data_IF_463150758174
#
_entry.id   IF_463150758174
#
_cell.length_a   1.000
_cell.length_b   1.000
_cell.length_c   1.000
_cell.angle_alpha   90.00
_cell.angle_beta   90.00
_cell.angle_gamma   90.00
#
_symmetry.space_group_name_H-M   'P 1'
#
loop_
_entity.id
_entity.type
_entity.pdbx_description
1 polymer ?
#
# COMPACT_ATOMS: atom_id res chain seq x y z
N UNK A 1 7.82 25.95 -14.24
CA UNK A 1 6.45 25.97 -13.04
C UNK A 1 6.82 24.83 -12.68
N UNK A 2 7.41 24.46 -11.51
CA UNK A 2 7.14 22.97 -11.11
C UNK A 2 6.11 22.49 -10.89
N UNK A 3 5.49 21.15 -10.55
CA UNK A 3 4.58 20.11 -10.39
C UNK A 3 4.13 20.06 -9.28
N UNK A 4 3.60 21.31 -8.38
CA UNK A 4 3.37 21.44 -6.90
C UNK A 4 2.57 19.88 -6.60
N UNK A 5 2.57 19.08 -6.28
CA UNK A 5 2.08 17.96 -5.41
C UNK A 5 1.15 18.81 -4.34
N UNK A 6 -0.33 17.96 -4.58
CA UNK A 6 -1.22 18.95 -3.62
C UNK A 6 -1.23 17.97 -1.86
N UNK A 7 -0.47 18.31 -0.63
CA UNK A 7 0.18 17.48 -0.24
C UNK A 7 -1.24 17.48 0.87
N UNK A 8 -1.93 18.27 0.92
CA UNK A 8 -3.78 17.94 1.94
C UNK A 8 -3.94 16.89 1.19
N UNK A 9 -3.85 17.12 0.15
CA UNK A 9 -5.25 15.50 -0.52
C UNK A 9 -4.08 14.05 -0.26
N UNK A 10 -2.51 14.48 -0.93
CA UNK A 10 -1.83 13.22 -0.67
C UNK A 10 -1.55 12.59 0.58
N UNK A 11 -1.78 13.32 1.73
CA UNK A 11 -2.06 12.43 2.98
C UNK A 11 -3.37 12.15 3.26
N UNK A 12 -4.81 12.97 3.13
CA UNK A 12 -5.75 12.04 3.20
C UNK A 12 -5.78 11.12 2.85
N UNK A 13 -5.96 11.04 1.00
CA UNK A 13 -5.65 9.62 0.74
C UNK A 13 -4.20 8.45 0.85
N UNK A 14 -3.53 9.18 1.50
CA UNK A 14 -2.51 8.33 2.09
C UNK A 14 -2.99 7.32 3.31
N UNK A 15 -3.82 7.81 4.66
CA UNK A 15 -3.83 7.84 5.37
C UNK A 15 -5.85 6.92 5.34
N UNK A 16 -6.17 7.20 4.20
CA UNK A 16 -7.71 6.33 3.72
C UNK A 16 -7.05 5.11 3.54
N UNK A 17 -6.20 4.95 2.59
CA UNK A 17 -5.56 4.00 1.38
C UNK A 17 -4.79 2.89 2.36
N UNK A 18 -3.69 3.68 3.68
CA UNK A 18 -3.26 3.09 4.76
C UNK A 18 -4.08 2.06 5.78
N UNK A 19 -5.21 3.10 5.97
CA UNK A 19 -6.13 2.13 7.01
C UNK A 19 -6.81 1.10 6.28
N UNK A 20 -6.75 1.35 5.33
CA UNK A 20 -8.35 0.80 4.20
C UNK A 20 -7.46 -0.83 3.90
N UNK A 21 -6.13 -0.57 3.76
CA UNK A 21 -5.24 -1.95 3.46
C UNK A 21 -4.72 -2.99 4.61
N UNK A 22 -4.46 -2.09 5.77
CA UNK A 22 -4.45 -2.25 7.04
C UNK A 22 -5.84 -3.46 7.56
N UNK A 23 -7.25 -3.10 7.61
CA UNK A 23 -8.46 -3.35 7.82
C UNK A 23 -8.54 -5.27 6.96
N UNK A 24 -8.38 -4.71 5.52
CA UNK A 24 -8.74 -5.66 4.82
C UNK A 24 -7.48 -6.98 4.85
N UNK A 25 -6.41 -6.70 4.96
CA UNK A 25 -4.77 -7.93 4.93
C UNK A 25 -5.54 -7.98 7.09
N UNK A 26 -5.46 -7.67 7.83
CA UNK A 26 -6.02 -7.65 9.46
C UNK A 26 -7.18 -8.90 9.22
N UNK A 27 -8.15 -8.16 8.72
CA UNK A 27 -9.33 -8.89 8.17
C UNK A 27 -9.19 -10.13 7.89
N UNK A 28 -8.25 -10.55 6.58
CA UNK A 28 -7.86 -11.60 5.80
C UNK A 28 -7.32 -12.70 6.87
N UNK A 29 -6.42 -12.45 7.58
CA UNK A 29 -5.76 -13.53 8.76
C UNK A 29 -6.31 -13.70 9.32
N UNK A 30 -7.39 -12.97 10.17
CA UNK A 30 -8.55 -13.45 10.57
C UNK A 30 -9.32 -14.21 10.44
N UNK A 31 -10.12 -14.83 9.27
CA UNK A 31 -10.91 -14.90 8.21
C UNK A 31 -10.30 -16.55 8.25
N UNK A 32 -8.50 -16.45 7.63
CA UNK A 32 -8.30 -17.77 7.65
C UNK A 32 -7.80 -18.21 9.00
N UNK A 33 -7.80 -18.07 9.87
CA UNK A 33 -7.68 -18.68 11.28
C UNK A 33 -8.49 -19.33 11.69
N UNK A 34 -9.88 -18.79 11.40
CA UNK A 34 -11.14 -19.86 11.99
C UNK A 34 -11.17 -21.23 10.83
N UNK A 35 -10.42 -21.23 10.21
CA UNK A 35 -10.14 -22.74 9.14
C UNK A 35 -9.16 -23.22 8.86
N UNK A 36 -7.84 -22.68 9.43
CA UNK A 36 -6.29 -22.76 9.84
C UNK A 36 -6.19 -23.49 11.30
N UNK A 37 -6.23 -24.17 11.61
CA UNK A 37 -6.22 -24.75 12.85
C UNK A 37 -4.37 -24.54 13.35
N UNK A 38 -4.22 -23.61 14.13
CA UNK A 38 -2.60 -23.55 14.60
C UNK A 38 -2.56 -24.27 15.68
N UNK A 39 -1.11 -25.13 16.08
CA UNK A 39 -0.72 -25.29 17.55
C UNK A 39 -0.79 -24.04 18.27
N UNK A 40 -1.23 -24.52 19.85
CA UNK A 40 -1.40 -23.65 20.94
C UNK A 40 -0.07 -22.71 20.89
N UNK A 41 0.97 -23.28 20.49
CA UNK A 41 2.54 -22.82 20.49
C UNK A 41 2.61 -21.79 19.37
N UNK A 42 2.12 -21.66 18.69
CA UNK A 42 2.31 -20.82 17.14
C UNK A 42 0.92 -19.54 17.10
N UNK A 43 1.45 -18.06 17.47
CA UNK A 43 -0.08 -16.95 18.11
C UNK A 43 0.93 -15.83 16.83
N UNK A 44 -0.35 -15.76 16.39
CA UNK A 44 0.29 -14.32 15.72
C UNK A 44 0.77 -14.27 14.03
N UNK A 45 2.23 -13.37 14.58
CA UNK A 45 2.89 -12.98 12.67
C UNK A 45 3.50 -14.57 12.42
N UNK A 46 3.55 -15.50 13.36
CA UNK A 46 4.38 -16.92 12.83
C UNK A 46 3.17 -18.04 12.63
N UNK A 47 1.93 -17.72 12.98
CA UNK A 47 0.58 -18.62 12.66
C UNK A 47 0.72 -18.84 10.99
N UNK A 48 0.36 -20.31 10.69
CA UNK A 48 -0.06 -20.71 9.06
C UNK A 48 -1.01 -19.70 8.57
N UNK A 49 -2.23 -19.51 9.28
CA UNK A 49 -3.45 -18.69 8.26
C UNK A 49 -2.77 -17.11 8.34
N UNK A 50 -1.66 -16.80 8.98
CA UNK A 50 -0.98 -15.02 9.09
C UNK A 50 -0.10 -15.07 7.72
N UNK A 51 0.67 -16.48 7.84
CA UNK A 51 1.85 -16.55 6.27
C UNK A 51 1.23 -16.91 5.44
N UNK A 52 -0.18 -17.66 5.34
CA UNK A 52 -1.01 -17.95 3.76
C UNK A 52 -1.61 -16.07 3.76
N UNK A 53 -1.87 -15.43 4.57
CA UNK A 53 -2.57 -13.99 4.38
C UNK A 53 -1.93 -13.31 3.48
N UNK A 54 0.01 -13.27 4.47
CA UNK A 54 0.75 -12.67 3.87
C UNK A 54 0.86 -12.73 2.02
N UNK A 55 0.69 -13.95 1.61
CA UNK A 55 0.91 -13.96 0.11
C UNK A 55 -0.48 -12.81 -0.69
N UNK A 56 -1.48 -12.63 0.34
CA UNK A 56 -2.12 -11.92 -0.84
C UNK A 56 -2.04 -10.20 -0.29
N UNK A 57 -0.92 -9.73 0.57
CA UNK A 57 -0.95 -8.16 0.83
C UNK A 57 -0.62 -7.49 -0.39
N UNK A 58 0.20 -8.05 -1.23
CA UNK A 58 0.41 -6.80 -2.07
C UNK A 58 -0.65 -7.20 -3.28
N UNK A 59 -1.36 -8.03 -3.60
CA UNK A 59 -2.80 -7.64 -4.00
C UNK A 59 -3.56 -7.08 -3.52
N UNK A 60 -3.62 -6.92 -2.28
CA UNK A 60 -4.67 -6.13 -1.47
C UNK A 60 -4.21 -4.54 -1.74
N UNK A 61 -3.07 -4.28 -1.55
CA UNK A 61 -2.61 -2.96 -1.81
C UNK A 61 -2.60 -2.62 -3.41
N UNK A 62 -2.71 -3.38 -4.24
CA UNK A 62 -2.54 -3.09 -5.13
C UNK A 62 -4.44 -2.93 -5.97
N UNK A 63 -5.10 -3.37 -5.47
CA UNK A 63 -6.48 -3.10 -5.34
C UNK A 63 -6.95 -1.83 -4.58
N UNK A 64 -6.32 -1.61 -3.77
CA UNK A 64 -6.87 -0.22 -2.74
C UNK A 64 -5.83 0.91 -3.56
N UNK A 65 -4.68 0.77 -3.62
CA UNK A 65 -3.89 2.48 -3.77
C UNK A 65 -3.90 2.51 -5.18
N UNK A 66 -4.36 1.41 -6.41
CA UNK A 66 -4.93 1.98 -7.94
C UNK A 66 -5.83 2.86 -7.74
N UNK A 67 -7.31 2.30 -7.23
CA UNK A 67 -8.33 3.71 -7.23
C UNK A 67 -8.42 5.07 -6.32
N UNK A 68 -7.39 4.83 -5.52
CA UNK A 68 -7.12 5.50 -4.32
C UNK A 68 -5.90 6.89 -5.18
N UNK A 69 -5.44 6.33 -6.02
CA UNK A 69 -4.25 6.92 -6.89
C UNK A 69 -5.46 7.78 -8.00
N UNK A 70 -6.38 6.73 -8.62
CA UNK A 70 -7.36 7.37 -9.51
C UNK A 70 -7.68 8.32 -8.67
N UNK A 71 -8.63 8.53 -7.05
CA UNK A 71 -9.09 9.47 -6.90
C UNK A 71 -7.98 10.74 -6.44
N UNK A 72 -7.33 10.26 -6.48
CA UNK A 72 -5.94 11.51 -6.10
C UNK A 72 -6.11 12.29 -7.47
N UNK A 73 -6.14 11.76 -8.53
CA UNK A 73 -5.79 12.01 -9.56
C UNK A 73 -7.35 13.23 -10.50
N UNK A 74 -8.35 12.43 -9.76
CA UNK A 74 -9.86 12.89 -10.78
C UNK A 74 -9.94 14.55 -10.86
N UNK A 75 -9.87 15.06 -9.36
CA UNK A 75 -10.24 16.53 -9.83
C UNK A 75 -8.31 17.22 -9.65
N UNK A 76 -7.61 17.32 -10.75
CA UNK A 76 -6.25 17.60 -11.02
C UNK A 76 -6.67 18.34 -12.03
N UNK A 77 -6.00 19.53 -12.21
CA UNK A 77 -6.16 20.39 -14.06
C UNK A 77 -5.20 19.38 -14.64
N UNK A 78 -5.56 19.39 -16.19
CA UNK A 78 -4.98 18.42 -16.83
C UNK A 78 -3.49 19.05 -17.62
N UNK A 79 -3.47 20.11 -17.46
CA UNK A 79 -1.98 20.90 -17.97
C UNK A 79 -0.38 20.67 -17.52
N UNK A 80 -0.70 19.61 -16.30
CA UNK A 80 1.04 19.45 -15.66
C UNK A 80 0.89 17.91 -16.27
N UNK A 81 2.42 17.74 -15.63
CA UNK A 81 3.55 16.73 -16.08
C UNK A 81 3.22 16.02 -15.03
N UNK A 82 1.60 15.18 -15.15
CA UNK A 82 0.95 14.37 -15.20
C UNK A 82 1.73 13.30 -14.44
N UNK A 83 2.85 12.42 -15.14
CA UNK A 83 4.01 11.32 -14.96
C UNK A 83 4.98 11.74 -13.59
N UNK A 84 5.45 13.47 -13.47
CA UNK A 84 6.24 13.67 -12.81
C UNK A 84 5.91 14.34 -11.49
N UNK A 85 4.18 14.25 -11.28
CA UNK A 85 3.32 14.48 -10.16
C UNK A 85 3.22 13.15 -9.84
N UNK A 86 2.94 12.19 -10.48
CA UNK A 86 2.75 10.42 -10.26
C UNK A 86 3.92 9.95 -9.65
N UNK A 87 5.24 10.21 -10.38
CA UNK A 87 6.34 9.72 -9.53
C UNK A 87 7.08 10.41 -8.08
N UNK A 88 5.98 11.91 -7.91
CA UNK A 88 6.41 12.55 -6.43
C UNK A 88 5.52 11.85 -5.81
N UNK A 89 4.59 11.48 -6.29
CA UNK A 89 3.30 11.50 -5.41
C UNK A 89 3.67 9.81 -4.58
N UNK A 90 4.01 9.03 -5.42
CA UNK A 90 4.37 7.27 -5.45
C UNK A 90 5.48 7.35 -4.25
N UNK A 91 6.78 8.03 -4.72
CA UNK A 91 7.84 7.82 -3.76
C UNK A 91 7.40 8.78 -2.55
N UNK A 92 6.20 10.00 -2.59
CA UNK A 92 6.32 10.35 -1.02
C UNK A 92 5.15 9.30 -0.15
N UNK A 93 4.12 8.55 -0.85
CA UNK A 93 3.74 8.08 -0.21
C UNK A 93 4.41 6.34 0.42
N UNK A 94 5.39 6.01 -0.41
CA UNK A 94 6.12 5.02 -0.48
C UNK A 94 7.33 5.05 1.18
N UNK A 95 7.87 6.58 1.36
CA UNK A 95 8.80 6.86 2.63
C UNK A 95 7.78 7.28 3.66
N UNK A 96 6.51 7.25 3.17
CA UNK A 96 4.75 7.72 4.55
C UNK A 96 4.76 6.09 4.97
N UNK A 97 4.89 5.48 4.14
CA UNK A 97 4.46 3.65 4.62
C UNK A 97 6.01 3.11 5.09
N UNK A 98 6.62 3.43 4.86
CA UNK A 98 8.28 2.84 5.08
C UNK A 98 8.44 3.29 6.81
N UNK A 99 8.53 4.47 6.52
CA UNK A 99 8.12 5.17 7.97
C UNK A 99 7.26 4.71 8.96
N UNK A 100 5.38 4.99 9.01
CA UNK A 100 4.64 4.35 9.54
C UNK A 100 5.12 2.96 9.83
N UNK A 101 5.45 2.17 8.97
CA UNK A 101 5.26 0.83 9.20
C UNK A 101 6.89 -0.01 9.98
N UNK A 102 7.95 0.79 10.04
CA UNK A 102 9.19 1.03 11.26
C UNK A 102 8.54 1.25 12.33
N UNK A 103 7.49 2.36 12.65
CA UNK A 103 7.31 2.49 13.70
C UNK A 103 6.49 1.89 14.61
N UNK A 104 5.18 1.44 13.60
CA UNK A 104 4.29 0.67 14.29
C UNK A 104 4.49 -0.70 14.25
N UNK A 105 4.92 -1.46 13.33
CA UNK A 105 5.59 -3.22 13.21
C UNK A 105 6.77 -3.01 14.03
N UNK A 106 7.58 -2.38 13.68
CA UNK A 106 9.46 -2.57 14.35
C UNK A 106 9.44 -2.13 15.86
N UNK A 107 9.36 -0.68 15.98
CA UNK A 107 9.68 0.05 17.11
C UNK A 107 8.45 -0.48 18.28
N UNK A 108 7.32 0.13 17.96
CA UNK A 108 5.75 -0.38 18.71
C UNK A 108 6.11 -1.92 19.16
N UNK A 109 5.83 -2.53 20.84
CA UNK A 109 5.67 -3.99 20.83
C UNK A 109 4.38 -4.04 20.77
N UNK A 110 3.70 -4.69 20.33
CA UNK A 110 2.36 -4.99 19.94
C UNK A 110 2.31 -6.81 19.45
N UNK A 111 0.90 -7.46 19.95
CA UNK A 111 0.33 -8.65 19.15
C UNK A 111 1.31 -9.03 17.67
N UNK A 112 1.10 -7.64 17.13
CA UNK A 112 2.07 -8.28 15.36
C UNK A 112 3.09 -7.65 15.08
N UNK A 113 3.71 -7.05 16.35
CA UNK A 113 5.18 -6.64 15.97
C UNK A 113 6.51 -7.63 15.81
N UNK A 114 6.94 -7.15 14.68
CA UNK A 114 8.41 -7.62 14.00
C UNK A 114 9.71 -7.20 14.99
N UNK A 115 10.50 -8.15 14.78
CA UNK A 115 12.28 -7.89 14.90
C UNK A 115 12.25 -6.96 14.04
N UNK A 116 13.12 -6.23 13.61
CA UNK A 116 13.56 -5.62 12.24
C UNK A 116 14.09 -6.69 11.14
N UNK A 117 14.81 -7.64 11.42
CA UNK A 117 15.27 -8.99 10.46
C UNK A 117 14.15 -9.47 10.22
N UNK A 118 13.31 -9.98 11.04
CA UNK A 118 11.70 -10.59 10.70
C UNK A 118 11.09 -9.89 9.54
N UNK A 119 11.04 -8.60 9.84
CA UNK A 119 9.91 -7.38 9.05
C UNK A 119 10.72 -7.41 7.26
N UNK A 120 11.70 -7.48 7.83
CA UNK A 120 12.59 -7.13 6.50
C UNK A 120 13.16 -8.11 5.83
N UNK A 121 13.47 -9.15 6.49
CA UNK A 121 14.01 -10.38 5.77
C UNK A 121 12.97 -11.67 5.66
N UNK A 122 12.55 -12.14 7.22
CA UNK A 122 11.54 -12.69 6.65
C UNK A 122 9.91 -12.52 6.36
N UNK A 123 9.53 -11.51 6.29
CA UNK A 123 8.83 -11.10 5.39
C UNK A 123 9.07 -10.66 3.84
N UNK A 124 10.12 -11.35 3.50
CA UNK A 124 11.10 -11.50 1.93
C UNK A 124 9.86 -12.17 1.14
N UNK A 125 9.02 -12.23 -0.23
CA UNK A 125 9.42 -10.64 -1.16
C UNK A 125 8.23 -10.54 -0.63
N UNK A 126 7.03 -10.13 -0.02
CA UNK A 126 6.17 -9.83 0.05
C UNK A 126 6.04 -8.16 0.93
N UNK A 127 6.51 -7.73 1.92
CA UNK A 127 6.77 -6.46 2.02
C UNK A 127 6.92 -5.69 0.88
N UNK A 128 8.12 -6.34 0.16
CA UNK A 128 9.12 -5.17 -1.00
C UNK A 128 8.30 -5.19 -2.26
N UNK A 129 6.86 -6.09 -2.35
CA UNK A 129 5.81 -6.06 -3.16
C UNK A 129 4.70 -5.42 -3.20
N UNK A 130 4.95 -5.05 -1.24
CA UNK A 130 3.88 -3.90 -1.27
C UNK A 130 4.42 -2.61 -1.27
N UNK A 131 5.36 -2.28 -0.75
CA UNK A 131 5.87 -0.82 -1.32
C UNK A 131 6.44 -1.10 -2.56
N UNK A 132 6.41 -1.80 -3.65
CA UNK A 132 6.79 -1.66 -5.42
C UNK A 132 4.57 -0.71 -5.31
N UNK A 133 4.00 -1.87 -4.97
CA UNK A 133 2.66 -1.41 -4.96
C UNK A 133 2.28 -0.05 -4.90
N UNK A 134 2.63 0.68 -3.83
CA UNK A 134 2.68 1.69 -2.95
C UNK A 134 2.88 2.71 -4.25
N UNK A 135 4.54 2.56 -4.54
CA UNK A 135 5.10 3.03 -5.16
C UNK A 135 4.43 3.53 -7.25
N UNK A 136 3.81 2.33 -7.70
CA UNK A 136 3.73 2.40 -8.87
C UNK A 136 2.82 2.87 -8.66
N UNK A 137 1.23 2.88 -8.21
CA UNK A 137 -0.42 2.95 -8.10
C UNK A 137 -0.54 4.28 -8.80
N UNK A 138 0.53 5.56 -8.26
CA UNK A 138 0.17 6.29 -8.83
C UNK A 138 0.55 6.92 -10.62
N UNK A 139 1.98 5.82 -10.90
CA UNK A 139 2.33 5.92 -11.91
C UNK A 139 1.24 5.02 -13.21
N UNK A 140 0.88 3.94 -12.58
CA UNK A 140 -0.32 3.33 -13.54
C UNK A 140 -1.59 3.85 -13.50
N UNK A 141 -1.95 4.80 -12.37
CA UNK A 141 -3.32 5.39 -12.65
C UNK A 141 -2.82 6.47 -13.64
N UNK A 142 -1.87 7.52 -13.49
CA UNK A 142 -1.52 8.48 -14.59
C UNK A 142 -1.34 7.72 -15.76
N UNK A 143 -0.71 6.83 -16.33
CA UNK A 143 -0.56 5.79 -17.77
C UNK A 143 -2.13 5.93 -17.92
N UNK A 144 -3.23 5.41 -17.33
CA UNK A 144 -4.69 5.09 -17.65
C UNK A 144 -5.33 6.52 -17.79
N UNK A 145 -5.16 7.49 -17.14
CA UNK A 145 -5.68 8.54 -17.56
C UNK A 145 -5.05 9.05 -18.88
N UNK A 146 -4.08 9.76 -19.47
CA UNK A 146 -3.36 9.62 -20.19
C UNK A 146 -3.83 8.40 -21.38
N UNK A 147 -3.94 7.27 -21.56
CA UNK A 147 -4.16 6.59 -22.63
C UNK A 147 -5.78 6.66 -22.93
N UNK A 148 -6.77 6.97 -21.64
CA UNK A 148 -8.32 7.16 -21.72
C UNK A 148 -8.68 8.29 -22.33
N UNK A 149 -7.47 9.44 -22.30
CA UNK A 149 -8.05 10.81 -23.44
C UNK A 149 -7.61 10.85 -24.86
N UNK A 150 -6.12 9.74 -24.94
CA UNK A 150 -5.99 9.81 -26.60
C UNK A 150 -6.87 8.68 -27.29
N UNK A 151 -8.19 8.07 -26.50
CA UNK A 151 -9.04 7.60 -26.99
C UNK A 151 -10.38 8.04 -27.44
N UNK A 152 -10.49 9.36 -26.62
CA UNK A 152 -11.77 10.12 -26.37
C UNK A 152 -11.35 11.37 -27.79
N UNK A 153 -10.67 11.61 -27.75
CA UNK A 153 -9.57 12.52 -28.97
C UNK A 153 -10.01 12.03 -30.41
N UNK A 154 -10.01 10.67 -30.91
CA UNK A 154 -9.84 10.20 -31.71
C UNK A 154 -11.65 9.94 -32.28
#
# INVERSE_FOLDING_TARGET
>A
MYAKLAYTRAVLIFILAYVLVTILAVGLAYALAEFIPAPPTVEGVNSPAYLLAEKFYPLINLMVWIPLSWLYFKTRDETYEIFKEALTLGTFWLILAMLIDLVGFVLIKHPLSLSPRDFYIGQFPWIYLIYAAIFISPICCAAMIVKRKRLIAQ
#
